data_IF_927112368049
#
_entry.id   IF_927112368049
#
_cell.length_a   1.000
_cell.length_b   1.000
_cell.length_c   1.000
_cell.angle_alpha   90.00
_cell.angle_beta   90.00
_cell.angle_gamma   90.00
#
_symmetry.space_group_name_H-M   'P 1'
#
loop_
_entity.id
_entity.type
_entity.pdbx_description
1 polymer ?
#
# COMPACT_ATOMS: atom_id res chain seq x y z
N UNK A 1 -15.33 -20.28 34.76
CA UNK A 1 -15.85 -19.46 33.34
C UNK A 1 -15.04 -19.29 32.89
N UNK A 2 -14.27 -19.20 32.33
CA UNK A 2 -12.80 -18.29 31.54
C UNK A 2 -12.05 -19.29 30.69
N UNK A 3 -12.75 -20.27 30.26
CA UNK A 3 -11.45 -21.55 29.18
C UNK A 3 -12.72 -22.00 27.75
N UNK A 4 -13.15 -20.86 27.53
CA UNK A 4 -13.69 -20.65 25.74
C UNK A 4 -13.10 -19.77 24.61
N UNK A 5 -11.99 -19.67 24.50
CA UNK A 5 -11.08 -18.77 23.74
C UNK A 5 -9.93 -20.13 23.13
N UNK A 6 -11.47 -20.99 22.36
CA UNK A 6 -10.93 -21.95 21.32
C UNK A 6 -9.97 -21.31 20.49
N UNK A 7 -8.33 -21.18 20.53
CA UNK A 7 -7.45 -20.35 19.54
C UNK A 7 -7.45 -20.93 18.33
N UNK A 8 -8.15 -20.67 17.45
CA UNK A 8 -7.69 -21.49 16.19
C UNK A 8 -5.99 -21.60 16.08
N UNK A 9 -5.88 -22.82 15.49
CA UNK A 9 -4.37 -23.22 14.97
C UNK A 9 -4.73 -23.42 13.31
N UNK A 10 -3.33 -23.78 13.66
CA UNK A 10 -3.18 -23.19 11.73
C UNK A 10 -1.61 -23.48 11.65
N UNK A 11 -1.54 -24.37 10.24
CA UNK A 11 -0.19 -24.83 9.48
C UNK A 11 0.27 -23.96 8.67
N UNK A 12 1.69 -24.24 8.32
CA UNK A 12 1.91 -23.60 7.44
C UNK A 12 3.17 -24.58 6.56
N UNK A 13 2.98 -24.94 5.04
CA UNK A 13 4.44 -25.63 4.60
C UNK A 13 5.56 -25.05 4.72
N UNK A 14 6.36 -25.52 4.46
CA UNK A 14 8.00 -25.00 3.76
C UNK A 14 8.81 -26.22 3.25
N UNK A 15 10.06 -25.55 2.22
CA UNK A 15 10.39 -26.07 0.95
C UNK A 15 9.47 -26.61 -0.46
N UNK A 16 10.41 -26.80 -1.31
CA UNK A 16 9.88 -26.34 -2.54
C UNK A 16 9.29 -27.55 -2.76
N UNK A 17 7.93 -27.10 -4.09
CA UNK A 17 7.10 -28.09 -3.74
C UNK A 17 6.34 -28.74 -3.36
N UNK A 18 4.86 -28.02 -2.82
CA UNK A 18 3.83 -28.37 -2.47
C UNK A 18 2.75 -28.68 -3.11
N UNK A 19 3.49 -30.10 -3.23
CA UNK A 19 2.31 -31.15 -3.83
C UNK A 19 1.89 -32.22 -2.83
N UNK A 20 0.59 -32.30 -2.25
CA UNK A 20 -0.24 -33.62 -1.82
C UNK A 20 0.41 -34.05 -0.29
N UNK A 21 0.06 -34.39 0.43
CA UNK A 21 -0.17 -35.31 1.66
C UNK A 21 0.59 -35.36 2.56
N UNK A 22 -0.30 -35.29 3.73
CA UNK A 22 -0.56 -34.53 5.20
C UNK A 22 0.86 -34.77 6.57
N UNK A 23 0.23 -33.92 7.66
CA UNK A 23 0.08 -33.91 9.07
C UNK A 23 -0.03 -34.97 9.90
N UNK A 24 1.14 -35.23 11.04
CA UNK A 24 0.24 -36.29 12.43
C UNK A 24 0.98 -36.41 13.35
N UNK A 25 0.00 -36.07 14.63
CA UNK A 25 0.91 -37.03 15.91
C UNK A 25 1.73 -35.66 16.25
N UNK A 26 3.01 -35.58 15.85
CA UNK A 26 4.03 -35.49 16.82
C UNK A 26 5.08 -34.46 17.28
N UNK A 27 5.17 -33.54 16.31
CA UNK A 27 5.82 -32.36 16.23
C UNK A 27 5.41 -30.91 16.75
N UNK A 28 3.99 -31.12 17.49
CA UNK A 28 2.27 -30.35 17.53
C UNK A 28 2.08 -31.00 19.00
N UNK A 29 2.12 -29.82 20.05
CA UNK A 29 1.24 -29.85 20.92
C UNK A 29 0.75 -30.56 20.93
N UNK A 30 0.05 -31.45 22.18
CA UNK A 30 -1.15 -32.47 21.99
C UNK A 30 -2.26 -32.40 21.64
N UNK A 31 -2.63 -31.13 21.26
CA UNK A 31 -3.86 -30.97 20.73
C UNK A 31 -3.64 -30.03 19.22
N UNK A 32 -2.15 -30.88 18.31
CA UNK A 32 -2.27 -30.44 17.19
C UNK A 32 -1.68 -31.46 16.57
N UNK A 33 -1.22 -32.15 14.94
CA UNK A 33 -1.03 -33.28 13.95
C UNK A 33 0.09 -33.28 13.38
N UNK A 34 1.32 -33.61 13.32
CA UNK A 34 2.54 -34.00 12.18
C UNK A 34 3.14 -35.14 11.60
N UNK A 35 2.69 -36.03 10.29
CA UNK A 35 3.67 -37.69 10.03
C UNK A 35 4.74 -37.53 9.55
N UNK A 36 5.91 -37.97 10.80
CA UNK A 36 7.25 -37.84 10.46
C UNK A 36 7.54 -39.17 9.20
N UNK A 37 8.14 -38.61 8.17
CA UNK A 37 9.55 -39.70 7.87
C UNK A 37 10.49 -39.44 8.76
N UNK A 38 11.67 -40.17 8.69
CA UNK A 38 12.51 -40.04 10.23
C UNK A 38 13.43 -39.25 10.18
N UNK A 39 13.82 -38.57 11.02
CA UNK A 39 14.76 -37.25 11.17
C UNK A 39 16.41 -37.33 10.51
N UNK A 40 16.41 -35.45 9.66
CA UNK A 40 17.16 -35.76 8.77
C UNK A 40 18.75 -35.11 9.55
N UNK A 41 19.90 -36.27 9.44
CA UNK A 41 21.23 -36.09 9.81
C UNK A 41 22.05 -35.14 9.01
N UNK A 42 22.54 -33.97 9.37
CA UNK A 42 23.31 -33.19 8.40
C UNK A 42 24.98 -33.65 8.53
N UNK A 43 24.96 -34.84 8.74
CA UNK A 43 26.40 -35.72 9.09
C UNK A 43 26.49 -36.62 7.57
N UNK A 44 25.65 -36.94 7.39
CA UNK A 44 25.07 -38.14 6.10
C UNK A 44 24.68 -37.91 4.92
N UNK A 45 24.59 -36.06 4.51
CA UNK A 45 24.60 -35.50 3.31
C UNK A 45 23.70 -36.02 2.72
N UNK A 46 22.37 -36.23 3.43
CA UNK A 46 20.88 -36.30 2.89
C UNK A 46 20.11 -35.15 2.25
N UNK A 47 19.67 -35.15 1.94
CA UNK A 47 18.70 -34.26 1.23
C UNK A 47 17.27 -34.14 2.05
N UNK A 48 17.10 -32.83 2.77
CA UNK A 48 16.07 -32.22 3.61
C UNK A 48 14.21 -32.36 2.47
N UNK A 49 13.74 -33.33 3.23
CA UNK A 49 12.24 -33.11 2.38
C UNK A 49 11.54 -31.99 2.95
N UNK A 50 10.26 -31.55 2.22
CA UNK A 50 9.60 -30.54 2.35
C UNK A 50 8.83 -30.91 3.72
N UNK A 51 8.32 -30.02 4.66
CA UNK A 51 7.46 -30.40 6.24
C UNK A 51 6.87 -29.11 6.21
N UNK A 52 5.93 -29.51 7.31
CA UNK A 52 4.97 -28.28 7.96
C UNK A 52 5.36 -27.73 9.19
N UNK A 53 5.46 -26.58 9.55
CA UNK A 53 5.54 -25.98 10.89
C UNK A 53 4.57 -25.60 11.58
N UNK A 54 4.27 -25.57 12.72
CA UNK A 54 3.11 -25.20 13.63
C UNK A 54 3.24 -23.47 14.38
N UNK A 55 2.86 -22.58 14.10
CA UNK A 55 2.79 -21.28 14.23
C UNK A 55 1.59 -20.67 15.12
N UNK A 56 2.10 -19.59 15.58
CA UNK A 56 0.96 -18.98 16.30
C UNK A 56 -0.16 -18.32 15.67
N UNK A 57 -0.94 -17.64 16.35
CA UNK A 57 -1.55 -16.74 15.14
C UNK A 57 -1.30 -15.44 14.67
N UNK A 58 -0.22 -14.45 15.99
CA UNK A 58 0.40 -13.17 16.01
C UNK A 58 1.12 -13.45 14.77
N UNK A 59 2.32 -14.55 14.84
CA UNK A 59 2.99 -14.94 13.55
C UNK A 59 2.30 -14.89 12.25
N UNK A 60 0.84 -15.45 11.72
CA UNK A 60 0.44 -15.75 10.74
C UNK A 60 -0.05 -14.30 10.39
N UNK A 61 -0.29 -13.46 11.23
CA UNK A 61 -1.29 -12.13 10.96
C UNK A 61 0.11 -11.29 10.41
N UNK A 62 1.13 -11.20 10.79
CA UNK A 62 2.71 -10.42 10.82
C UNK A 62 2.73 -10.96 9.44
N UNK A 63 2.63 -11.79 9.19
CA UNK A 63 3.11 -12.93 8.00
C UNK A 63 2.11 -12.32 6.53
N UNK A 64 0.77 -12.40 7.06
CA UNK A 64 0.01 -11.47 6.32
C UNK A 64 -0.14 -10.89 5.81
N UNK A 65 0.24 -9.51 7.08
CA UNK A 65 0.50 -8.34 6.46
C UNK A 65 1.31 -7.95 5.86
N UNK A 66 2.64 -8.49 6.19
CA UNK A 66 3.85 -8.29 5.21
C UNK A 66 3.68 -8.68 3.62
N UNK A 67 2.82 -9.73 3.61
CA UNK A 67 2.21 -10.16 2.33
C UNK A 67 1.07 -8.72 1.82
N UNK A 68 0.49 -8.53 2.46
CA UNK A 68 -0.31 -7.22 2.01
C UNK A 68 0.45 -6.19 1.75
N UNK A 69 1.31 -5.74 2.20
CA UNK A 69 2.14 -4.59 2.48
C UNK A 69 3.01 -4.63 1.27
N UNK A 70 4.00 -5.50 0.84
CA UNK A 70 4.72 -6.34 -0.49
C UNK A 70 3.50 -5.87 -1.42
N UNK A 71 2.78 -6.52 -1.66
CA UNK A 71 1.24 -6.36 -2.74
C UNK A 71 1.13 -4.68 -3.31
N UNK A 72 0.82 -4.47 -1.89
CA UNK A 72 0.07 -2.64 -2.52
C UNK A 72 1.14 -2.12 -2.50
N UNK A 73 2.53 -1.88 -1.99
CA UNK A 73 3.42 -1.55 -2.58
C UNK A 73 4.25 -1.61 -3.55
N UNK A 74 4.24 -2.52 -3.98
CA UNK A 74 4.72 -3.37 -5.66
C UNK A 74 5.81 -3.58 -4.81
N UNK A 75 6.64 -4.13 -3.71
CA UNK A 75 8.10 -4.13 -3.78
C UNK A 75 8.10 -5.89 -4.00
N UNK A 76 7.22 -6.36 -3.69
CA UNK A 76 7.26 -8.05 -3.99
C UNK A 76 8.70 -8.80 -4.41
N UNK A 77 8.90 -8.90 -2.80
CA UNK A 77 10.59 -9.94 -3.14
C UNK A 77 10.49 -11.04 -3.35
N UNK A 78 9.31 -11.90 -3.52
CA UNK A 78 8.90 -13.25 -4.44
C UNK A 78 9.13 -14.10 -3.20
N UNK A 79 9.13 -13.65 -2.20
CA UNK A 79 9.41 -14.98 -0.70
C UNK A 79 8.09 -15.70 -0.49
N UNK A 80 7.20 -14.92 -0.92
CA UNK A 80 5.50 -15.44 -0.27
C UNK A 80 4.98 -15.38 -2.13
N UNK A 81 4.85 -16.56 -2.51
CA UNK A 81 4.15 -16.68 -3.87
C UNK A 81 2.97 -17.85 -3.87
N UNK A 82 2.13 -17.87 -4.90
CA UNK A 82 1.39 -18.94 -4.76
C UNK A 82 1.97 -20.39 -5.25
N UNK A 83 1.43 -21.50 -4.83
CA UNK A 83 1.85 -22.87 -5.29
C UNK A 83 1.81 -23.19 -6.50
N UNK A 84 3.57 -23.49 -6.93
CA UNK A 84 3.28 -24.08 -8.42
C UNK A 84 2.31 -24.29 -9.25
N UNK A 85 1.82 -23.92 -10.15
CA UNK A 85 0.74 -24.82 -10.86
C UNK A 85 -0.57 -24.72 -10.29
N UNK A 86 -0.49 -24.14 -9.29
CA UNK A 86 -2.13 -23.76 -9.22
C UNK A 86 -2.89 -22.17 -9.31
N UNK A 87 -3.51 -22.99 -10.40
CA UNK A 87 -4.41 -21.97 -10.95
C UNK A 87 -5.13 -21.10 -10.24
N UNK A 88 -5.88 -21.48 -8.85
CA UNK A 88 -7.09 -20.92 -8.26
C UNK A 88 -6.26 -19.55 -7.60
N UNK A 89 -5.21 -20.03 -6.84
CA UNK A 89 -3.92 -19.13 -6.19
C UNK A 89 -3.52 -17.82 -7.14
N UNK A 90 -3.08 -18.25 -7.88
CA UNK A 90 -2.51 -17.89 -9.09
C UNK A 90 -3.46 -16.59 -9.45
N UNK A 91 -4.94 -16.96 -9.59
CA UNK A 91 -5.44 -16.11 -10.24
C UNK A 91 -6.20 -15.20 -9.05
N UNK A 92 -6.54 -15.47 -7.38
CA UNK A 92 -6.61 -14.87 -6.48
C UNK A 92 -5.44 -13.38 -6.40
N UNK A 93 -4.37 -13.85 -6.74
CA UNK A 93 -3.29 -13.42 -6.30
C UNK A 93 -3.31 -12.33 -7.62
N UNK A 94 -3.33 -12.78 -8.82
CA UNK A 94 -3.14 -11.40 -10.15
C UNK A 94 -4.31 -10.53 -9.23
N UNK A 95 -5.84 -11.28 -9.18
CA UNK A 95 -6.89 -9.86 -8.70
C UNK A 95 -6.47 -8.85 -7.66
N UNK A 96 -6.09 -9.58 -6.48
CA UNK A 96 -5.46 -8.50 -5.40
C UNK A 96 -3.87 -7.85 -5.89
N UNK A 97 -3.17 -8.31 -7.02
CA UNK A 97 -2.54 -7.46 -7.33
C UNK A 97 -2.65 -6.64 -8.23
N UNK A 98 -3.84 -6.28 -9.39
CA UNK A 98 -4.51 -5.36 -9.79
C UNK A 98 -5.36 -4.76 -9.10
N UNK A 99 -6.39 -5.12 -8.22
CA UNK A 99 -6.52 -4.04 -7.27
C UNK A 99 -5.63 -3.28 -5.93
N UNK A 100 -5.19 -4.16 -5.75
CA UNK A 100 -3.76 -3.52 -5.02
C UNK A 100 -2.97 -2.27 -5.51
N UNK A 101 -2.46 -2.51 -6.88
CA UNK A 101 -2.14 -1.55 -7.86
C UNK A 101 -2.64 0.01 -8.30
N UNK A 102 -4.03 -0.38 -8.60
CA UNK A 102 -4.99 0.39 -8.85
C UNK A 102 -5.32 1.56 -7.44
N UNK A 103 -5.50 0.67 -6.26
CA UNK A 103 -5.60 1.68 -5.18
C UNK A 103 -3.77 2.39 -4.94
N UNK A 104 -2.69 1.79 -5.21
CA UNK A 104 -1.81 2.20 -4.85
C UNK A 104 -1.56 3.40 -5.73
N UNK A 105 -1.50 3.25 -7.37
CA UNK A 105 -1.42 4.37 -8.05
C UNK A 105 -2.25 5.83 -7.30
N UNK A 106 -3.92 5.44 -6.77
CA UNK A 106 -4.42 6.39 -6.59
C UNK A 106 -3.76 6.80 -5.34
N UNK A 107 -3.26 6.38 -4.35
CA UNK A 107 -2.61 6.69 -3.22
C UNK A 107 -1.38 7.78 -3.44
N UNK A 108 -0.83 7.72 -4.13
CA UNK A 108 0.32 8.55 -4.96
C UNK A 108 -0.35 9.55 -5.89
N UNK A 109 -1.02 9.77 -6.66
CA UNK A 109 -1.68 10.89 -7.32
C UNK A 109 -2.23 11.47 -6.10
N UNK A 110 -3.11 11.32 -4.80
CA UNK A 110 -3.56 12.23 -4.03
C UNK A 110 -2.21 12.78 -3.38
N UNK A 111 -1.12 12.27 -2.80
CA UNK A 111 -0.21 13.03 -2.33
C UNK A 111 0.54 14.05 -3.16
N UNK A 112 0.89 13.52 -4.43
CA UNK A 112 1.44 14.40 -5.26
C UNK A 112 0.27 15.59 -5.85
N UNK A 113 -0.94 15.46 -5.51
CA UNK A 113 -2.16 16.49 -5.66
C UNK A 113 -1.89 17.77 -4.62
N UNK A 114 -1.39 16.72 -3.30
CA UNK A 114 -1.81 17.51 -2.00
C UNK A 114 -0.31 18.68 -1.63
N UNK A 115 0.61 17.38 -2.55
CA UNK A 115 1.90 18.37 -2.35
C UNK A 115 2.22 19.81 -3.29
N UNK A 116 1.71 19.53 -4.82
CA UNK A 116 1.69 20.86 -5.64
C UNK A 116 0.17 21.55 -4.64
N UNK A 117 -0.10 20.98 -3.80
CA UNK A 117 -1.67 22.35 -4.20
C UNK A 117 -0.93 23.37 -2.43
N UNK A 118 -0.88 24.74 -3.51
CA UNK A 118 -0.43 26.07 -2.80
C UNK A 118 -2.10 26.65 -3.20
N UNK A 119 -2.72 26.36 -1.52
CA UNK A 119 -4.24 27.46 -1.75
C UNK A 119 -3.97 28.59 -2.14
N UNK A 120 -3.04 29.21 -1.67
CA UNK A 120 -2.91 31.03 -2.17
C UNK A 120 -2.56 30.75 -3.37
N UNK A 121 -1.89 30.26 -4.12
CA UNK A 121 -1.47 30.37 -5.60
C UNK A 121 -2.71 29.69 -6.67
N UNK A 122 -3.30 28.83 -5.81
CA UNK A 122 -4.67 28.35 -6.40
C UNK A 122 -5.68 29.49 -6.20
N UNK A 123 -6.06 30.03 -5.59
CA UNK A 123 -7.24 31.21 -4.98
C UNK A 123 -6.87 32.65 -6.06
N UNK A 124 -5.58 33.09 -6.24
CA UNK A 124 -4.88 34.14 -7.37
C UNK A 124 -5.30 32.86 -8.49
N UNK A 125 -4.64 31.95 -9.51
CA UNK A 125 -4.80 31.85 -10.09
C UNK A 125 -6.62 31.65 -10.65
N UNK A 126 -7.67 31.20 -10.13
CA UNK A 126 -8.91 30.95 -10.12
C UNK A 126 -8.96 32.83 -10.74
N UNK A 127 -8.90 33.75 -9.20
CA UNK A 127 -9.15 35.41 -9.70
C UNK A 127 -8.68 35.52 -11.15
N UNK A 128 -7.89 35.14 -11.02
CA UNK A 128 -7.29 35.57 -12.44
C UNK A 128 -7.56 35.48 -13.83
N UNK A 129 -7.99 34.22 -14.03
CA UNK A 129 -9.00 33.39 -14.47
C UNK A 129 -10.22 33.96 -14.68
N UNK A 130 -10.99 34.60 -13.32
CA UNK A 130 -12.72 35.04 -13.63
C UNK A 130 -12.48 36.52 -14.14
N UNK A 131 -11.01 37.58 -13.72
CA UNK A 131 -10.90 38.31 -14.36
C UNK A 131 -10.42 38.12 -15.75
N UNK A 132 -9.79 37.20 -16.51
CA UNK A 132 -9.80 36.75 -17.71
C UNK A 132 -10.93 36.91 -18.63
N UNK A 133 -12.22 35.95 -18.25
CA UNK A 133 -13.35 35.36 -18.35
C UNK A 133 -14.07 36.98 -18.89
N UNK A 134 -13.70 37.73 -17.61
CA UNK A 134 -14.75 39.27 -17.13
C UNK A 134 -13.99 40.11 -18.56
N UNK A 135 -13.02 40.31 -19.07
CA UNK A 135 -12.44 41.19 -19.48
C UNK A 135 -12.66 40.45 -21.54
N UNK A 136 -12.66 39.54 -21.37
CA UNK A 136 -13.62 38.95 -22.25
C UNK A 136 -14.91 38.63 -22.90
N UNK A 137 -14.94 38.79 -21.74
CA UNK A 137 -16.96 38.95 -22.37
C UNK A 137 -17.32 40.76 -22.80
N UNK A 138 -16.44 41.48 -21.75
CA UNK A 138 -17.14 43.10 -22.05
C UNK A 138 -16.01 43.37 -23.31
N UNK A 139 -15.10 42.34 -24.11
CA UNK A 139 -13.96 42.90 -25.01
C UNK A 139 -13.67 44.14 -24.52
N UNK A 140 -12.53 44.31 -23.30
CA UNK A 140 -12.22 45.25 -23.10
C UNK A 140 -10.53 45.45 -23.90
N UNK A 141 -10.53 46.94 -24.36
CA UNK A 141 -9.09 47.17 -24.93
C UNK A 141 -7.99 46.84 -24.52
N UNK A 142 -6.65 46.52 -25.10
CA UNK A 142 -5.88 45.85 -24.90
C UNK A 142 -4.76 46.63 -23.29
N UNK A 143 -4.50 47.85 -23.61
CA UNK A 143 -4.54 48.88 -22.49
C UNK A 143 -4.88 48.28 -21.31
N UNK A 144 -6.48 48.82 -20.90
CA UNK A 144 -7.17 48.34 -19.45
C UNK A 144 -6.94 47.11 -18.82
N UNK A 145 -7.21 45.78 -20.02
CA UNK A 145 -6.51 44.40 -19.64
C UNK A 145 -5.05 44.18 -19.24
N UNK A 146 -3.89 44.74 -19.58
CA UNK A 146 -2.84 44.83 -18.80
C UNK A 146 -2.72 45.73 -17.52
N UNK A 147 -2.96 47.08 -17.36
CA UNK A 147 -3.42 47.56 -16.32
C UNK A 147 -4.17 46.42 -14.68
N UNK A 148 -5.35 46.03 -15.48
CA UNK A 148 -6.21 44.98 -14.76
C UNK A 148 -5.73 43.87 -14.12
N UNK A 149 -4.86 42.99 -15.09
CA UNK A 149 -3.60 42.30 -14.33
C UNK A 149 -2.55 42.49 -13.67
N UNK A 150 -1.87 44.17 -14.26
CA UNK A 150 -0.93 44.50 -13.31
C UNK A 150 -1.27 44.56 -11.44
N UNK A 151 -2.80 45.35 -11.97
CA UNK A 151 -3.37 45.72 -10.69
C UNK A 151 -3.18 44.21 -9.46
N UNK A 152 -3.74 43.31 -10.00
CA UNK A 152 -4.48 42.20 -9.55
C UNK A 152 -3.21 41.62 -8.97
N UNK A 153 -1.47 41.51 -9.76
CA UNK A 153 -0.79 40.73 -9.62
C UNK A 153 0.21 41.93 -7.99
N UNK A 154 -0.25 42.49 -8.37
CA UNK A 154 0.56 43.97 -7.03
C UNK A 154 -0.23 43.78 -5.82
N UNK A 155 -1.59 43.47 -5.81
CA UNK A 155 -2.43 43.33 -4.56
C UNK A 155 -2.13 42.00 -4.31
N UNK A 156 -2.17 40.73 -4.84
CA UNK A 156 -1.30 39.19 -4.46
C UNK A 156 0.30 39.10 -3.94
N UNK A 157 0.67 40.50 -4.36
CA UNK A 157 2.40 40.33 -3.75
C UNK A 157 2.45 40.91 -2.49
N UNK A 158 1.24 42.19 -2.10
CA UNK A 158 0.87 42.78 -1.11
C UNK A 158 0.15 42.30 0.19
N UNK A 159 -0.56 41.46 -0.20
CA UNK A 159 -1.50 40.23 1.03
C UNK A 159 -0.19 39.21 1.24
N UNK A 160 0.61 38.72 0.30
CA UNK A 160 1.24 38.00 0.85
C UNK A 160 2.71 38.52 2.14
N UNK A 161 3.11 39.74 1.62
CA UNK A 161 3.80 40.08 2.28
C UNK A 161 3.25 40.94 4.06
N UNK A 162 1.77 41.23 3.99
CA UNK A 162 1.12 41.41 4.90
C UNK A 162 1.38 40.17 6.10
N UNK A 163 0.42 39.41 5.56
CA UNK A 163 0.54 38.12 6.28
C UNK A 163 1.24 37.41 7.02
N UNK A 164 2.47 37.78 6.38
CA UNK A 164 4.38 37.43 6.94
C UNK A 164 4.67 37.90 7.93
N UNK A 165 4.33 39.51 8.14
CA UNK A 165 4.80 40.51 8.89
C UNK A 165 3.44 40.10 10.33
N UNK A 166 2.60 39.55 10.21
CA UNK A 166 1.43 39.37 11.19
C UNK A 166 1.63 38.25 11.71
N UNK A 167 2.49 37.24 11.41
CA UNK A 167 2.91 35.88 11.66
C UNK A 167 4.22 35.91 12.75
N UNK A 168 4.95 37.09 12.27
CA UNK A 168 6.61 37.48 13.43
C UNK A 168 5.66 38.16 14.51
N UNK A 169 5.02 38.84 14.53
CA UNK A 169 3.89 39.71 15.58
C UNK A 169 3.70 38.78 16.73
#
# INVERSE_FOLDING_TARGET
KLDRMAAKKYCVPWGLNAFDEPLSNATCRADWHCVSPPPCDVNEGLPCDPGIACVNAGAMYVYALYFAIMTITSVGYGDITPSPFNIGEQAVCCVIMLGSGMVWGYLIGTFCSLAGAKPSVQAFRDELSQLNSFMTAYKLPRDVRFRLREFLHETVHLRDTSARVELVA
#
